data_IF_592041678683
#
_entry.id   IF_592041678683
#
_cell.length_a   1.000
_cell.length_b   1.000
_cell.length_c   1.000
_cell.angle_alpha   90.00
_cell.angle_beta   90.00
_cell.angle_gamma   90.00
#
_symmetry.space_group_name_H-M   'P 1'
#
loop_
_entity.id
_entity.type
_entity.pdbx_description
1 polymer ?
#
# COMPACT_ATOMS: atom_id res chain seq x y z
N UNK A 1 21.42 31.83 -15.69
CA UNK A 1 19.68 32.21 -15.71
C UNK A 1 19.31 30.75 -16.16
N UNK A 2 20.00 29.89 -16.49
CA UNK A 2 19.48 28.61 -17.04
C UNK A 2 19.17 27.46 -16.03
N UNK A 3 19.62 27.68 -14.94
CA UNK A 3 19.53 26.85 -13.53
C UNK A 3 18.46 26.78 -13.18
N UNK A 4 17.47 28.26 -13.22
CA UNK A 4 16.10 28.29 -12.13
C UNK A 4 14.98 27.32 -13.32
N UNK A 5 15.72 27.79 -14.64
CA UNK A 5 14.40 26.99 -15.67
C UNK A 5 14.33 25.53 -15.36
N UNK A 6 15.38 25.15 -15.27
CA UNK A 6 15.66 23.65 -15.23
C UNK A 6 14.83 23.30 -13.93
N UNK A 7 15.02 23.54 -12.38
CA UNK A 7 14.43 23.41 -11.65
C UNK A 7 12.90 23.29 -11.23
N UNK A 8 12.37 24.60 -12.16
CA UNK A 8 11.13 24.57 -12.48
C UNK A 8 9.99 23.72 -13.01
N UNK A 9 10.58 23.50 -14.49
CA UNK A 9 10.53 21.99 -15.07
C UNK A 9 10.08 20.87 -14.73
N UNK A 10 11.30 20.72 -13.96
CA UNK A 10 11.75 19.43 -13.19
C UNK A 10 10.03 19.28 -11.99
N UNK A 11 10.09 20.30 -11.38
CA UNK A 11 8.89 19.76 -10.21
C UNK A 11 7.95 20.08 -11.20
N UNK A 12 6.95 20.94 -12.47
CA UNK A 12 6.00 20.94 -12.61
C UNK A 12 6.25 19.67 -13.83
N UNK A 13 6.91 18.65 -13.81
CA UNK A 13 7.22 17.51 -14.75
C UNK A 13 6.54 16.61 -13.27
N UNK A 14 6.88 16.56 -12.14
CA UNK A 14 6.70 15.72 -11.39
C UNK A 14 5.81 15.95 -11.13
N UNK A 15 5.15 17.02 -10.42
CA UNK A 15 3.81 17.38 -10.36
C UNK A 15 2.63 16.78 -11.15
N UNK A 16 2.66 16.90 -12.81
CA UNK A 16 1.95 16.52 -13.51
C UNK A 16 1.81 14.86 -13.48
N UNK A 17 3.18 14.00 -13.29
CA UNK A 17 2.97 12.76 -13.19
C UNK A 17 2.28 11.98 -12.12
N UNK A 18 2.26 13.15 -10.74
CA UNK A 18 1.77 12.79 -9.85
C UNK A 18 0.01 12.92 -9.86
N UNK A 19 -0.20 13.94 -10.44
CA UNK A 19 -1.42 14.13 -11.02
C UNK A 19 -2.17 12.83 -11.72
N UNK A 20 -1.49 12.68 -12.48
CA UNK A 20 -1.70 11.41 -13.37
C UNK A 20 -1.62 9.93 -12.64
N UNK A 21 -1.06 9.71 -11.58
CA UNK A 21 -1.04 8.88 -10.92
C UNK A 21 -2.35 8.72 -10.14
N UNK A 22 -2.77 10.08 -9.65
CA UNK A 22 -3.74 10.11 -8.85
C UNK A 22 -5.23 9.71 -9.75
N UNK A 23 -4.86 10.19 -11.01
CA UNK A 23 -6.53 9.86 -12.02
C UNK A 23 -6.40 8.33 -12.05
N UNK A 24 -4.93 7.66 -12.54
CA UNK A 24 -5.64 6.45 -12.71
C UNK A 24 -5.36 5.85 -11.26
N UNK A 25 -5.37 6.02 -10.30
CA UNK A 25 -6.16 5.30 -8.79
C UNK A 25 -7.48 5.42 -8.63
N UNK A 26 -8.09 6.65 -9.30
CA UNK A 26 -9.62 7.17 -8.89
C UNK A 26 -10.38 5.93 -10.26
N UNK A 27 -9.32 5.53 -11.46
CA UNK A 27 -10.14 4.86 -12.41
C UNK A 27 -9.89 3.55 -11.87
N UNK A 28 -8.78 3.29 -11.02
CA UNK A 28 -9.13 1.79 -10.39
C UNK A 28 -10.76 1.41 -9.27
N UNK A 29 -10.41 2.67 -8.82
CA UNK A 29 -11.68 2.78 -7.91
C UNK A 29 -13.22 2.88 -8.01
N UNK A 30 -13.31 2.86 -9.55
CA UNK A 30 -14.66 2.92 -10.70
C UNK A 30 -14.72 0.99 -11.01
N UNK A 31 -13.56 0.83 -11.06
CA UNK A 31 -13.34 -1.31 -11.15
C UNK A 31 -13.85 -1.81 -10.09
N UNK A 32 -14.19 -1.29 -8.42
CA UNK A 32 -13.78 -1.81 -7.35
C UNK A 32 -14.55 -0.23 -6.52
N UNK A 33 -16.02 -0.25 -6.15
CA UNK A 33 -16.76 0.25 -5.40
C UNK A 33 -16.21 0.70 -4.07
N UNK A 34 -15.33 -0.10 -3.63
CA UNK A 34 -15.43 -0.05 -2.11
C UNK A 34 -13.86 1.12 -1.87
N UNK A 35 -13.41 1.34 -2.73
CA UNK A 35 -12.10 2.20 -2.70
C UNK A 35 -11.73 3.58 -2.63
N UNK A 36 -12.40 4.33 -2.55
CA UNK A 36 -12.93 5.71 -2.72
C UNK A 36 -12.22 6.36 -1.20
N UNK A 37 -13.26 5.81 -0.36
CA UNK A 37 -13.40 6.67 1.40
C UNK A 37 -12.04 5.42 2.37
N UNK A 38 -11.70 4.40 1.91
CA UNK A 38 -10.64 3.60 2.01
C UNK A 38 -9.38 3.97 1.97
N UNK A 39 -9.23 4.75 0.88
CA UNK A 39 -8.02 5.16 0.71
C UNK A 39 -7.39 5.96 1.40
N UNK A 40 -8.59 7.49 1.32
CA UNK A 40 -8.26 8.32 1.91
C UNK A 40 -7.55 8.29 3.18
N UNK A 41 -8.21 7.34 4.55
CA UNK A 41 -7.78 6.76 5.52
C UNK A 41 -6.80 6.48 5.56
N UNK A 42 -6.68 5.39 4.51
CA UNK A 42 -5.72 4.32 4.74
C UNK A 42 -3.94 5.62 4.39
N UNK A 43 -4.13 6.70 3.63
CA UNK A 43 -3.30 7.43 3.01
C UNK A 43 -2.70 8.25 4.65
N UNK A 44 -3.71 8.96 5.23
CA UNK A 44 -3.60 9.42 6.54
C UNK A 44 -2.70 8.78 7.30
N UNK A 45 -3.16 7.51 7.55
CA UNK A 45 -2.46 6.50 8.35
C UNK A 45 -1.00 6.10 8.33
N UNK A 46 -0.54 6.12 6.79
CA UNK A 46 0.43 5.85 6.58
C UNK A 46 1.61 7.08 6.59
N UNK A 47 0.86 8.11 6.02
CA UNK A 47 1.63 9.12 6.19
C UNK A 47 1.78 9.81 7.84
N UNK A 48 0.76 9.73 8.32
CA UNK A 48 1.18 10.08 9.81
C UNK A 48 2.01 9.30 10.64
N UNK A 49 1.91 7.72 10.10
CA UNK A 49 2.93 6.68 10.41
C UNK A 49 4.50 7.42 10.35
N UNK A 50 4.98 7.47 8.94
CA UNK A 50 5.83 8.07 8.32
C UNK A 50 6.45 9.09 9.35
N UNK A 51 5.66 10.28 9.23
CA UNK A 51 6.10 10.90 10.14
C UNK A 51 6.42 10.69 11.98
N UNK A 52 5.98 10.30 12.12
CA UNK A 52 6.42 9.47 13.71
C UNK A 52 7.71 8.97 13.46
N UNK A 53 7.77 8.51 12.24
CA UNK A 53 8.80 7.18 12.13
C UNK A 53 10.27 8.58 11.48
N UNK A 54 9.93 9.79 11.76
CA UNK A 54 10.94 11.05 11.21
C UNK A 54 11.39 10.84 9.92
N UNK A 55 10.72 10.05 9.17
CA UNK A 55 11.07 10.27 7.47
C UNK A 55 11.11 11.52 6.83
N UNK A 56 11.57 11.73 5.80
CA UNK A 56 11.61 12.36 5.06
C UNK A 56 10.52 13.14 4.15
N UNK A 57 9.88 14.56 4.20
CA UNK A 57 8.98 14.74 3.15
C UNK A 57 9.21 13.68 1.65
N UNK A 58 10.23 13.95 1.34
CA UNK A 58 10.39 12.70 -0.24
C UNK A 58 10.19 11.37 -0.01
N UNK A 59 10.35 10.77 1.00
CA UNK A 59 10.10 9.24 1.89
C UNK A 59 8.46 9.70 1.66
N UNK A 60 7.97 10.04 2.69
CA UNK A 60 6.17 10.46 3.22
C UNK A 60 5.23 10.74 1.78
N UNK A 61 6.14 11.65 0.83
CA UNK A 61 5.38 11.55 -0.56
C UNK A 61 4.88 10.06 -1.27
N UNK A 62 6.27 9.54 -1.41
CA UNK A 62 6.12 7.84 -2.32
C UNK A 62 5.13 7.02 -1.18
N UNK A 63 5.39 7.24 -0.24
CA UNK A 63 4.45 6.80 0.74
C UNK A 63 3.09 6.84 0.78
N UNK A 64 2.45 7.75 0.76
CA UNK A 64 1.57 8.43 0.37
C UNK A 64 1.06 8.13 -0.95
N UNK A 65 2.15 8.10 -2.10
CA UNK A 65 1.01 7.11 -3.53
C UNK A 65 1.69 6.17 -3.63
N UNK A 66 2.45 5.22 -2.86
CA UNK A 66 2.49 3.82 -3.20
C UNK A 66 1.15 3.27 -2.55
N UNK A 67 0.71 3.67 -0.87
CA UNK A 67 -0.28 3.60 -0.01
C UNK A 67 -1.46 3.83 -1.61
N UNK A 68 -1.65 4.96 -1.88
CA UNK A 68 -2.60 5.06 -3.13
C UNK A 68 -3.08 4.22 -4.25
N UNK A 69 -1.63 3.75 -4.50
CA UNK A 69 -1.24 2.66 -5.94
C UNK A 69 -1.51 1.26 -5.07
N UNK A 70 -1.61 0.85 -4.23
CA UNK A 70 -0.70 -0.48 -3.87
C UNK A 70 -1.10 -1.54 -4.81
N UNK A 71 -2.69 -1.48 -5.03
CA UNK A 71 -3.38 -2.45 -5.18
C UNK A 71 -3.55 -2.11 -7.01
N UNK A 72 -2.52 -1.26 -7.74
CA UNK A 72 -2.87 -0.71 -9.31
C UNK A 72 -2.77 -2.20 -10.31
N UNK A 73 -2.17 -3.10 -9.97
CA UNK A 73 -1.42 -4.50 -10.55
C UNK A 73 -2.95 -5.47 -10.48
N UNK A 74 -4.22 -5.28 -9.57
CA UNK A 74 -5.48 -6.03 -9.62
C UNK A 74 -5.79 -5.10 -11.13
N UNK A 75 -5.93 -4.03 -12.28
CA UNK A 75 -6.03 -4.21 -13.18
C UNK A 75 -5.63 -4.55 -14.19
N UNK A 76 -5.20 -5.76 -13.95
CA UNK A 76 -4.60 -7.25 -15.12
C UNK A 76 -5.44 -8.56 -14.34
N UNK A 77 -5.94 -8.45 -13.09
CA UNK A 77 -6.49 -9.84 -12.62
C UNK A 77 -7.98 -9.89 -13.51
N UNK A 78 -8.34 -11.22 -13.54
CA UNK A 78 -9.39 -11.93 -14.08
C UNK A 78 -10.52 -11.24 -13.43
N UNK A 79 -12.08 -10.72 -14.05
CA UNK A 79 -12.67 -10.30 -13.39
C UNK A 79 -14.03 -10.87 -12.66
N UNK A 80 -13.79 -12.24 -13.17
CA UNK A 80 -13.92 -13.51 -12.75
C UNK A 80 -13.84 -13.54 -11.20
N UNK A 81 -12.78 -13.20 -11.22
CA UNK A 81 -12.04 -14.15 -9.78
C UNK A 81 -12.09 -12.65 -8.57
N UNK A 82 -11.76 -11.34 -9.44
CA UNK A 82 -11.47 -9.85 -8.14
C UNK A 82 -12.77 -9.88 -7.46
N UNK A 83 -14.57 -10.17 -8.38
CA UNK A 83 -15.74 -9.62 -8.09
C UNK A 83 -15.94 -11.12 -7.58
N UNK A 84 -15.77 -11.70 -7.41
CA UNK A 84 -15.84 -13.40 -6.90
C UNK A 84 -16.96 -13.41 -5.34
N UNK A 85 -18.63 -13.74 -5.87
CA UNK A 85 -19.13 -13.85 -4.68
C UNK A 85 -18.81 -14.98 -3.32
N UNK A 86 -17.53 -14.54 -2.66
CA UNK A 86 -17.44 -15.87 -1.92
C UNK A 86 -15.77 -15.69 -1.99
N UNK A 87 -15.63 -17.45 -0.59
CA UNK A 87 -13.99 -17.54 -0.34
C UNK A 87 -13.34 -18.10 -1.94
N UNK A 88 -11.98 -17.46 -2.17
CA UNK A 88 -11.12 -17.90 -3.42
C UNK A 88 -10.64 -19.29 -3.24
N UNK A 89 -10.71 -19.93 -3.94
CA UNK A 89 -9.84 -21.46 -3.56
C UNK A 89 -8.36 -20.96 -3.93
N UNK A 90 -7.67 -21.69 -3.98
CA UNK A 90 -6.05 -21.90 -4.07
C UNK A 90 -5.32 -21.36 -5.22
N UNK A 91 -5.84 -21.60 -6.44
CA UNK A 91 -5.64 -21.03 -7.79
C UNK A 91 -6.06 -19.92 -8.12
N UNK A 92 -7.30 -19.46 -7.75
CA UNK A 92 -7.36 -18.16 -7.72
C UNK A 92 -6.37 -17.37 -6.75
N UNK A 93 -6.90 -17.26 -5.73
CA UNK A 93 -5.68 -16.53 -4.57
C UNK A 93 -4.27 -16.67 -5.06
N UNK A 94 -3.92 -17.71 -6.26
CA UNK A 94 -2.48 -17.46 -6.37
C UNK A 94 -2.73 -16.61 -8.10
N UNK A 95 -3.07 -16.46 -8.40
CA UNK A 95 -4.12 -15.88 -9.63
C UNK A 95 -3.60 -13.99 -8.89
N UNK A 96 -4.62 -14.07 -7.50
CA UNK A 96 -4.50 -12.43 -6.98
C UNK A 96 -3.05 -12.47 -6.26
N UNK A 97 -2.26 -13.10 -5.99
CA UNK A 97 -1.21 -13.01 -5.70
C UNK A 97 -0.12 -12.20 -6.91
N UNK A 98 -0.46 -12.34 -7.82
CA UNK A 98 0.60 -11.69 -9.10
C UNK A 98 0.22 -9.92 -9.17
N UNK A 99 -0.85 -9.71 -8.79
CA UNK A 99 -0.43 -7.78 -8.80
C UNK A 99 -0.03 -6.97 -8.14
N UNK A 100 0.49 -7.60 -7.40
CA UNK A 100 1.98 -6.80 -6.79
C UNK A 100 2.98 -6.97 -7.80
N UNK A 101 3.27 -7.64 -8.71
CA UNK A 101 4.53 -7.95 -9.78
C UNK A 101 3.72 -6.88 -10.74
N UNK A 102 2.40 -7.02 -11.26
CA UNK A 102 1.58 -6.10 -12.28
C UNK A 102 1.43 -5.26 -12.08
N UNK A 103 1.53 -4.64 -11.22
CA UNK A 103 1.42 -3.03 -10.43
C UNK A 103 2.99 -2.21 -10.27
N UNK A 104 3.89 -3.10 -10.06
CA UNK A 104 5.40 -3.33 -10.10
C UNK A 104 5.60 -2.22 -11.26
N UNK A 105 5.51 -3.33 -12.27
CA UNK A 105 5.72 -3.81 -13.90
C UNK A 105 5.39 -2.47 -14.51
N UNK A 106 3.78 -1.71 -13.97
CA UNK A 106 2.97 -0.82 -14.77
C UNK A 106 3.96 0.56 -14.19
N UNK A 107 4.45 0.55 -13.05
CA UNK A 107 5.03 1.86 -12.51
C UNK A 107 6.60 1.88 -12.29
N UNK A 108 7.59 0.82 -13.04
CA UNK A 108 8.65 0.87 -12.50
C UNK A 108 9.46 2.24 -13.66
N UNK A 109 9.01 1.65 -14.82
CA UNK A 109 9.46 2.79 -16.11
C UNK A 109 9.94 4.33 -15.55
N UNK A 110 8.54 4.45 -14.49
CA UNK A 110 8.06 6.14 -14.38
C UNK A 110 8.15 6.21 -12.62
N UNK A 111 8.20 5.77 -11.73
CA UNK A 111 8.44 6.05 -10.57
C UNK A 111 8.96 4.95 -9.83
N UNK A 112 10.29 4.66 -9.60
CA UNK A 112 10.51 3.46 -9.05
C UNK A 112 10.64 3.38 -7.92
N UNK A 113 10.53 4.55 -6.82
CA UNK A 113 10.66 4.42 -5.42
C UNK A 113 8.78 3.46 -5.28
N UNK A 114 7.97 4.33 -5.95
CA UNK A 114 6.46 4.04 -5.96
C UNK A 114 6.10 2.08 -6.13
N UNK A 115 6.97 1.97 -7.27
CA UNK A 115 6.68 0.94 -7.83
C UNK A 115 6.93 -0.13 -6.74
N UNK A 116 8.32 -0.20 -6.39
CA UNK A 116 8.93 -0.89 -5.20
C UNK A 116 7.76 -1.24 -3.86
N UNK A 117 7.22 0.01 -3.32
CA UNK A 117 6.27 -0.12 -2.19
C UNK A 117 4.89 -0.87 -2.80
N UNK A 118 4.32 -0.65 -4.37
CA UNK A 118 3.61 -1.48 -4.87
C UNK A 118 4.20 -3.27 -4.84
N UNK A 119 5.02 -3.59 -5.05
CA UNK A 119 5.68 -4.46 -5.66
C UNK A 119 5.43 -5.70 -4.00
N UNK A 120 6.27 -4.81 -2.90
CA UNK A 120 6.70 -5.08 -1.42
C UNK A 120 5.35 -5.57 -0.37
N UNK A 121 4.64 -4.56 -0.45
CA UNK A 121 3.55 -4.65 0.21
C UNK A 121 2.84 -5.74 1.34
N UNK A 122 2.62 -6.83 0.32
CA UNK A 122 2.50 -8.21 0.92
C UNK A 122 3.47 -8.88 1.34
N UNK A 123 4.78 -8.67 1.69
CA UNK A 123 5.79 -8.95 1.97
C UNK A 123 5.61 -8.90 3.47
N UNK A 124 6.07 -10.31 4.57
CA UNK A 124 6.30 -10.24 5.88
C UNK A 124 7.68 -10.25 6.35
N UNK A 125 8.06 -9.79 7.86
CA UNK A 125 9.52 -9.49 8.14
C UNK A 125 10.11 -10.97 7.98
N UNK A 126 9.18 -11.66 8.19
CA UNK A 126 9.78 -13.40 8.85
C UNK A 126 9.93 -14.10 7.06
N UNK A 127 9.57 -13.19 6.27
CA UNK A 127 10.00 -14.27 4.95
C UNK A 127 8.43 -15.04 4.47
N UNK A 128 7.22 -14.75 5.44
CA UNK A 128 6.59 -15.98 4.99
C UNK A 128 5.13 -14.83 3.83
N UNK A 129 5.44 -13.88 3.34
CA UNK A 129 5.23 -12.97 2.48
C UNK A 129 5.65 -13.42 1.25
N UNK A 130 4.96 -12.31 0.19
CA UNK A 130 4.78 -12.59 -1.43
C UNK A 130 5.02 -11.17 -2.07
N UNK A 131 5.51 -11.30 -3.53
CA UNK A 131 5.85 -12.20 -3.85
C UNK A 131 7.71 -12.57 -3.82
N UNK A 132 8.33 -12.70 -3.49
CA UNK A 132 9.63 -13.23 -3.42
C UNK A 132 10.24 -13.48 -1.92
N UNK A 133 9.27 -13.53 -1.07
CA UNK A 133 9.45 -13.61 0.41
C UNK A 133 10.92 -13.03 1.30
N UNK A 134 10.97 -11.80 0.93
CA UNK A 134 11.70 -10.81 1.47
C UNK A 134 12.11 -10.97 3.15
N UNK A 135 12.97 -10.87 3.56
CA UNK A 135 12.83 -11.11 5.37
C UNK A 135 13.31 -9.84 5.68
N UNK A 136 12.87 -9.49 6.65
CA UNK A 136 13.88 -8.09 7.66
C UNK A 136 14.16 -7.31 6.81
N UNK A 137 15.16 -6.52 6.73
CA UNK A 137 15.37 -4.99 5.89
C UNK A 137 15.59 -5.02 4.17
N UNK A 138 15.83 -6.46 3.93
CA UNK A 138 15.22 -6.80 2.26
C UNK A 138 13.97 -5.78 1.63
N UNK A 139 13.13 -5.41 3.08
CA UNK A 139 11.71 -5.13 2.56
C UNK A 139 12.13 -3.73 2.63
N UNK A 140 11.81 -2.78 1.91
CA UNK A 140 11.85 -1.59 2.16
C UNK A 140 10.89 -0.72 2.69
N UNK A 141 11.61 0.11 4.14
CA UNK A 141 10.60 0.53 4.94
C UNK A 141 9.08 1.42 5.04
N UNK A 142 9.20 2.08 3.55
CA UNK A 142 7.91 2.47 2.81
C UNK A 142 6.91 0.86 2.99
N UNK A 143 6.80 0.26 2.09
CA UNK A 143 6.48 -0.89 2.22
C UNK A 143 5.93 -1.65 3.78
N UNK A 144 7.07 -1.73 4.44
CA UNK A 144 6.30 -2.19 5.76
C UNK A 144 5.30 -1.27 6.45
N UNK A 145 5.30 -0.13 6.30
CA UNK A 145 4.26 1.03 6.37
C UNK A 145 3.13 0.49 5.72
N UNK A 146 3.31 0.82 4.42
CA UNK A 146 1.38 0.28 3.71
C UNK A 146 1.18 -1.03 4.11
N UNK A 147 2.07 -2.28 4.32
CA UNK A 147 1.68 -3.65 4.70
C UNK A 147 0.66 -3.30 5.96
N UNK A 148 1.18 -2.46 6.70
CA UNK A 148 0.66 -2.27 8.46
C UNK A 148 -0.75 -1.38 8.42
N UNK A 149 -0.98 -0.54 7.25
CA UNK A 149 -2.03 -0.10 7.42
C UNK A 149 -3.33 -0.59 6.28
N UNK A 150 -2.50 -1.60 5.12
CA UNK A 150 -3.29 -1.90 4.40
C UNK A 150 -4.25 -3.45 5.36
N UNK A 151 -3.46 -3.67 6.09
CA UNK A 151 -3.91 -5.34 7.17
C UNK A 151 -5.27 -4.46 7.85
N UNK A 152 -4.58 -3.66 8.50
CA UNK A 152 -5.07 -2.68 9.70
C UNK A 152 -6.86 -2.26 8.94
N UNK A 153 -6.57 -1.86 7.87
CA UNK A 153 -7.68 -0.99 6.97
C UNK A 153 -8.52 -2.54 6.43
N UNK A 154 -8.11 -3.35 6.31
CA UNK A 154 -8.78 -4.68 5.95
C UNK A 154 -9.34 -5.22 6.78
N UNK A 155 -8.93 -5.28 8.07
CA UNK A 155 -9.54 -5.76 9.55
C UNK A 155 -11.15 -4.36 9.94
N UNK A 156 -11.00 -3.61 9.42
CA UNK A 156 -12.05 -2.46 10.30
C UNK A 156 -12.83 -2.56 9.50
N UNK A 157 -13.18 -2.49 8.10
CA UNK A 157 -13.67 -2.70 7.29
C UNK A 157 -14.95 -3.63 7.16
N UNK A 158 -15.95 -3.65 6.53
CA UNK A 158 -16.72 -4.52 6.03
C UNK A 158 -16.36 -5.01 4.46
N UNK A 159 -16.45 -6.00 4.37
CA UNK A 159 -15.83 -7.19 3.03
C UNK A 159 -17.16 -8.21 2.30
N UNK A 160 -17.73 -8.09 1.19
CA UNK A 160 -18.85 -8.83 0.76
C UNK A 160 -18.82 -10.49 1.60
N UNK A 161 -17.67 -10.63 2.26
CA UNK A 161 -17.33 -12.04 2.95
C UNK A 161 -17.03 -12.01 4.33
N UNK A 162 -17.17 -10.73 5.14
CA UNK A 162 -16.52 -10.36 6.50
C UNK A 162 -16.83 -9.69 6.93
N UNK A 163 -17.28 -9.70 8.01
CA UNK A 163 -17.85 -8.59 9.06
C UNK A 163 -16.49 -8.02 9.39
N UNK A 164 -16.45 -6.51 9.97
CA UNK A 164 -15.52 -5.84 10.12
C UNK A 164 -15.44 -5.92 11.87
N UNK A 165 -14.02 -6.34 11.89
CA UNK A 165 -13.46 -6.42 13.46
C UNK A 165 -13.73 -5.13 13.78
N UNK A 166 -13.91 -4.97 15.08
CA UNK A 166 -14.03 -3.87 15.98
C UNK A 166 -12.34 -2.82 16.17
N UNK A 167 -12.14 -2.09 16.40
CA UNK A 167 -10.51 -1.45 16.40
C UNK A 167 -10.03 -2.11 17.38
N UNK A 168 -10.16 -2.39 18.60
CA UNK A 168 -9.78 -3.45 19.98
C UNK A 168 -9.06 -4.50 19.34
N UNK A 169 -9.93 -5.58 18.49
CA UNK A 169 -9.34 -6.78 17.94
C UNK A 169 -8.64 -6.08 16.97
N UNK A 170 -8.64 -5.00 16.10
CA UNK A 170 -8.12 -5.44 15.09
C UNK A 170 -6.27 -4.73 15.21
N UNK A 171 -6.54 -3.80 16.32
CA UNK A 171 -5.20 -3.56 17.37
C UNK A 171 -4.49 -4.37 17.85
N UNK A 172 -5.32 -5.44 18.63
CA UNK A 172 -4.61 -6.72 18.74
C UNK A 172 -4.40 -7.28 17.84
N UNK A 173 -4.57 -7.67 16.48
CA UNK A 173 -4.00 -8.67 15.37
C UNK A 173 -2.80 -8.00 15.22
N UNK A 174 -2.86 -6.33 14.88
CA UNK A 174 -1.12 -5.84 14.50
C UNK A 174 -0.32 -6.10 15.47
N UNK A 175 -0.78 -5.55 16.52
CA UNK A 175 0.14 -6.17 17.87
C UNK A 175 0.93 -7.48 17.87
N UNK A 176 0.33 -8.40 18.02
CA UNK A 176 0.56 -9.90 17.59
C UNK A 176 1.22 -10.27 16.58
N UNK A 177 0.97 -9.40 15.54
CA UNK A 177 1.76 -9.76 14.04
C UNK A 177 2.95 -9.34 14.29
N UNK A 178 3.43 -8.36 15.14
CA UNK A 178 4.69 -7.65 15.31
C UNK A 178 6.11 -8.31 15.56
N UNK A 179 7.21 -8.54 14.59
CA UNK A 179 8.40 -9.05 15.16
C UNK A 179 8.20 -10.24 13.90
N UNK A 180 7.14 -10.83 13.31
CA UNK A 180 6.68 -11.65 12.63
C UNK A 180 5.63 -11.48 10.68
N UNK A 181 5.11 -10.57 10.58
CA UNK A 181 4.53 -10.24 9.70
C UNK A 181 4.95 -8.74 9.83
N UNK A 182 4.96 -7.32 10.57
CA UNK A 182 5.29 -6.61 10.47
C UNK A 182 6.12 -6.37 11.33
N UNK A 183 6.80 -5.29 10.66
CA UNK A 183 8.23 -5.10 11.25
C UNK A 183 7.82 -4.17 12.88
N UNK A 184 8.59 -4.15 13.99
CA UNK A 184 8.12 -3.89 15.43
C UNK A 184 7.97 -2.50 15.63
N UNK A 185 8.89 -1.69 14.67
CA UNK A 185 9.03 -0.02 15.23
C UNK A 185 8.13 0.42 14.28
N UNK A 186 7.06 0.04 12.92
CA UNK A 186 6.51 0.87 12.55
C UNK A 186 4.86 0.20 12.93
N UNK A 187 5.16 -0.95 13.87
CA UNK A 187 3.90 -1.29 14.47
C UNK A 187 3.61 -0.01 15.58
N UNK A 188 4.51 -0.45 16.33
CA UNK A 188 5.03 0.84 17.23
C UNK A 188 4.33 2.25 17.23
N UNK A 189 4.49 2.69 15.57
CA UNK A 189 4.85 4.34 15.27
C UNK A 189 2.91 4.73 15.08
N UNK A 190 2.91 3.56 14.19
CA UNK A 190 1.35 3.08 13.71
C UNK A 190 -0.06 2.85 15.11
N UNK A 191 0.40 2.41 15.71
CA UNK A 191 -0.64 2.09 17.06
C UNK A 191 -0.38 3.86 17.86
N UNK A 192 0.66 4.25 17.88
CA UNK A 192 0.54 5.83 18.42
C UNK A 192 -0.37 6.54 17.73
N UNK A 193 -0.51 6.84 16.27
CA UNK A 193 -1.48 7.27 15.14
C UNK A 193 -2.68 6.77 15.63
N UNK A 194 -2.99 5.72 15.73
CA UNK A 194 -4.14 5.34 15.41
C UNK A 194 -4.72 5.57 17.20
N UNK A 195 -4.18 5.60 18.03
CA UNK A 195 -4.50 6.25 19.45
C UNK A 195 -4.85 7.72 19.67
N UNK A 196 -4.04 8.16 18.72
CA UNK A 196 -4.52 9.97 18.51
C UNK A 196 -5.58 10.31 18.10
#
# INVERSE_FOLDING_TARGET
MDGFYNYSAIILERKAKLEMLTVIAKTLGLKNPYTEKHSENMIRYAVETARKLNLSESFIENIKYGTLLHDIGKLAMPDNILNKPGKLDVEEFLEIKKHPIAGYNLLKSVFEPISLIVRDHHEKVDGTGYPFGLKGDEIGLPAKIVAVVDVFDALINERPYKKAFSKEEAVKIIKDGAGTHFDEKVVSAFLEVIAA
#
